data_IF_486601179760
#
_entry.id   IF_486601179760
#
_cell.length_a   1.000
_cell.length_b   1.000
_cell.length_c   1.000
_cell.angle_alpha   90.00
_cell.angle_beta   90.00
_cell.angle_gamma   90.00
#
_symmetry.space_group_name_H-M   'P 1'
#
loop_
_entity.id
_entity.type
_entity.pdbx_description
1 polymer ?
#
# COMPACT_ATOMS: atom_id res chain seq x y z
N UNK A 1 29.78 15.70 -91.68
CA UNK A 1 31.24 16.10 -92.09
C UNK A 1 31.87 15.09 -91.25
N UNK A 2 32.25 14.19 -91.35
CA UNK A 2 33.26 13.53 -90.78
C UNK A 2 33.23 13.14 -88.96
N UNK A 3 33.07 12.01 -89.04
CA UNK A 3 33.73 10.58 -88.82
C UNK A 3 35.44 10.95 -87.82
N UNK A 4 35.37 10.53 -86.90
CA UNK A 4 36.96 8.88 -86.54
C UNK A 4 36.85 8.83 -85.53
N UNK A 5 36.27 6.94 -85.52
CA UNK A 5 36.57 6.01 -84.60
C UNK A 5 38.25 6.55 -83.70
N UNK A 6 38.84 5.76 -83.22
CA UNK A 6 39.87 4.86 -82.45
C UNK A 6 39.36 4.51 -81.12
N UNK A 7 39.05 3.12 -81.27
CA UNK A 7 39.65 2.18 -80.28
C UNK A 7 41.38 2.25 -79.79
N UNK A 8 40.47 1.82 -78.65
CA UNK A 8 41.80 1.05 -77.53
C UNK A 8 41.94 0.68 -76.01
N UNK A 9 41.42 -0.18 -75.70
CA UNK A 9 42.28 -1.20 -74.61
C UNK A 9 43.83 -1.51 -74.54
N UNK A 10 43.80 -1.94 -73.33
CA UNK A 10 43.54 -1.63 -71.53
C UNK A 10 45.14 -1.08 -70.77
N UNK A 11 44.55 -1.01 -69.85
CA UNK A 11 45.46 -0.52 -68.81
C UNK A 11 45.07 -0.82 -67.35
N UNK A 12 45.31 -1.56 -66.79
CA UNK A 12 46.10 -1.99 -65.33
C UNK A 12 45.37 -1.27 -64.40
N UNK A 13 44.75 -1.14 -63.47
CA UNK A 13 45.16 -1.46 -61.60
C UNK A 13 45.44 -0.41 -61.61
N UNK A 14 44.78 0.03 -60.38
CA UNK A 14 45.23 1.11 -59.09
C UNK A 14 43.93 0.42 -58.12
N UNK A 15 44.71 0.10 -57.75
CA UNK A 15 43.74 -0.79 -56.09
C UNK A 15 44.66 0.52 -54.92
N UNK A 16 43.75 1.50 -55.23
CA UNK A 16 43.60 2.21 -53.61
C UNK A 16 42.70 1.74 -52.76
N UNK A 17 43.70 0.98 -52.27
CA UNK A 17 43.36 0.59 -50.99
C UNK A 17 42.71 1.63 -49.79
N UNK A 18 41.57 2.16 -49.68
CA UNK A 18 40.40 2.84 -48.94
C UNK A 18 40.63 2.20 -47.68
N UNK A 19 41.61 2.22 -46.66
CA UNK A 19 41.83 1.61 -45.62
C UNK A 19 41.04 2.36 -44.80
N UNK A 20 40.02 2.31 -45.05
CA UNK A 20 38.39 2.74 -44.05
C UNK A 20 39.32 2.20 -42.78
N UNK A 21 40.18 3.15 -41.34
CA UNK A 21 40.53 2.99 -40.47
C UNK A 21 38.98 3.01 -39.56
N UNK A 22 38.42 2.22 -39.61
CA UNK A 22 37.09 2.03 -38.62
C UNK A 22 38.48 1.71 -37.21
N UNK A 23 38.73 3.46 -36.85
CA UNK A 23 38.94 3.62 -35.35
C UNK A 23 37.63 3.01 -34.28
N UNK A 24 37.91 1.62 -34.08
CA UNK A 24 36.63 1.13 -33.14
C UNK A 24 37.13 2.13 -31.94
N UNK A 25 36.06 2.59 -31.96
CA UNK A 25 35.99 3.13 -30.25
C UNK A 25 35.41 1.77 -29.20
N UNK A 26 36.65 0.82 -29.36
CA UNK A 26 36.63 0.13 -28.09
C UNK A 26 36.45 0.84 -26.65
N UNK A 27 36.05 1.78 -26.45
CA UNK A 27 35.26 2.00 -25.46
C UNK A 27 34.94 0.77 -24.34
N UNK A 28 36.26 0.52 -24.35
CA UNK A 28 35.74 -0.75 -22.91
C UNK A 28 34.71 -0.25 -21.83
N UNK A 29 33.38 -1.01 -22.46
CA UNK A 29 32.60 -1.13 -21.15
C UNK A 29 33.03 -2.64 -20.54
N UNK A 30 33.26 -2.05 -19.34
CA UNK A 30 33.94 -3.37 -18.59
C UNK A 30 32.59 -3.60 -18.05
N UNK A 31 32.81 -4.38 -18.76
CA UNK A 31 31.36 -5.51 -18.82
C UNK A 31 31.63 -6.34 -17.61
N UNK A 32 30.90 -6.14 -16.36
CA UNK A 32 30.93 -6.43 -15.24
C UNK A 32 30.22 -7.98 -15.26
N UNK A 33 31.11 -9.24 -15.71
CA UNK A 33 30.25 -10.40 -15.56
C UNK A 33 29.97 -11.20 -14.37
N UNK A 34 28.42 -10.92 -13.97
CA UNK A 34 28.04 -10.80 -12.66
C UNK A 34 27.88 -12.57 -12.81
N UNK A 35 27.77 -13.60 -13.71
CA UNK A 35 28.01 -14.63 -13.27
C UNK A 35 29.15 -15.43 -12.87
N UNK A 36 30.35 -15.00 -12.72
CA UNK A 36 31.19 -15.45 -12.37
C UNK A 36 31.61 -15.28 -10.61
N UNK A 37 32.14 -16.23 -10.16
CA UNK A 37 32.22 -16.26 -8.82
C UNK A 37 33.19 -14.75 -8.33
N UNK A 38 33.14 -14.26 -7.33
CA UNK A 38 33.87 -12.86 -7.22
C UNK A 38 35.15 -13.04 -6.56
N UNK A 39 36.31 -12.42 -7.26
CA UNK A 39 37.83 -12.93 -7.02
C UNK A 39 38.16 -11.49 -6.45
N UNK A 40 38.64 -11.03 -5.21
CA UNK A 40 39.85 -9.71 -5.31
C UNK A 40 38.77 -8.73 -5.46
N UNK A 41 39.29 -7.26 -5.11
CA UNK A 41 38.71 -6.00 -5.20
C UNK A 41 37.09 -5.67 -5.23
N UNK A 42 37.05 -6.99 -3.89
CA UNK A 42 35.14 -7.21 -3.14
C UNK A 42 34.89 -5.82 -3.15
N UNK A 43 34.84 -4.54 -2.43
CA UNK A 43 34.48 -3.42 -2.43
C UNK A 43 34.56 -2.45 -3.86
N UNK A 44 35.21 -2.78 -4.88
CA UNK A 44 35.55 -2.14 -5.91
C UNK A 44 34.18 -2.52 -6.81
N UNK A 45 34.13 -3.68 -7.38
CA UNK A 45 32.82 -4.65 -7.73
C UNK A 45 31.24 -4.90 -7.28
N UNK A 46 31.12 -4.59 -5.53
CA UNK A 46 30.27 -4.00 -5.36
C UNK A 46 29.34 -2.68 -5.54
N UNK A 47 30.20 -1.77 -5.53
CA UNK A 47 30.06 -0.12 -6.17
C UNK A 47 29.76 -0.19 -7.73
N UNK A 48 30.80 -1.08 -8.23
CA UNK A 48 30.21 -0.95 -9.82
C UNK A 48 28.95 -1.66 -10.18
N UNK A 49 28.72 -2.86 -9.48
CA UNK A 49 27.36 -3.48 -9.47
C UNK A 49 26.07 -3.11 -9.33
N UNK A 50 26.32 -1.87 -8.47
CA UNK A 50 25.51 -1.04 -7.64
C UNK A 50 24.98 0.37 -8.52
N UNK A 51 25.96 0.77 -8.92
CA UNK A 51 25.88 2.08 -9.99
C UNK A 51 25.62 1.14 -11.33
N UNK A 52 25.92 -0.13 -11.38
CA UNK A 52 25.12 -0.16 -13.25
C UNK A 52 23.89 -0.40 -12.53
N UNK A 53 23.60 -1.43 -11.81
CA UNK A 53 22.35 -1.40 -11.52
C UNK A 53 20.85 -0.50 -11.75
N UNK A 54 21.58 0.80 -11.03
CA UNK A 54 21.19 2.40 -10.71
C UNK A 54 20.62 2.83 -12.09
N UNK A 55 22.20 2.43 -12.79
CA UNK A 55 22.16 3.34 -14.36
C UNK A 55 20.69 2.87 -14.67
N UNK A 56 20.98 1.39 -15.13
CA UNK A 56 19.72 0.46 -15.77
C UNK A 56 18.35 0.94 -15.06
N UNK A 57 18.07 1.10 -13.33
CA UNK A 57 16.85 1.24 -13.28
C UNK A 57 16.50 2.88 -13.81
N UNK A 58 17.83 4.12 -14.15
CA UNK A 58 16.85 5.30 -14.62
C UNK A 58 16.44 4.92 -15.83
N UNK A 59 17.34 3.71 -16.65
CA UNK A 59 16.79 3.65 -17.87
C UNK A 59 15.73 2.87 -18.00
N UNK A 60 14.99 2.83 -16.75
CA UNK A 60 13.65 1.93 -16.83
C UNK A 60 13.88 0.33 -17.29
N UNK A 61 14.99 -0.11 -17.20
CA UNK A 61 14.94 -1.51 -17.80
C UNK A 61 15.25 -2.31 -16.49
N UNK A 62 14.34 -2.61 -15.42
CA UNK A 62 14.22 -2.79 -14.62
C UNK A 62 14.68 -4.45 -14.33
N UNK A 63 14.87 -5.32 -15.24
CA UNK A 63 15.33 -6.48 -15.68
C UNK A 63 16.72 -6.66 -15.07
N UNK A 64 16.77 -5.29 -15.74
CA UNK A 64 19.26 -5.70 -15.55
C UNK A 64 19.31 -5.17 -14.32
N UNK A 65 18.50 -3.88 -14.10
CA UNK A 65 18.50 -3.43 -12.69
C UNK A 65 18.79 -4.26 -11.65
N UNK A 66 17.23 -5.23 -11.54
CA UNK A 66 17.46 -5.83 -10.39
C UNK A 66 18.42 -7.25 -10.24
N UNK A 67 18.64 -7.79 -11.49
CA UNK A 67 19.91 -8.73 -12.20
C UNK A 67 20.96 -8.22 -10.85
N UNK A 68 21.70 -7.05 -11.35
CA UNK A 68 22.93 -6.13 -10.97
C UNK A 68 22.36 -5.95 -9.02
N UNK A 69 21.38 -5.41 -8.66
CA UNK A 69 20.74 -5.31 -7.50
C UNK A 69 20.96 -6.46 -6.52
N UNK A 70 20.53 -7.20 -7.14
CA UNK A 70 20.26 -8.77 -6.48
C UNK A 70 21.60 -9.56 -5.92
N UNK A 71 22.59 -9.49 -7.26
CA UNK A 71 23.76 -9.78 -7.44
C UNK A 71 24.20 -9.27 -6.22
N UNK A 72 24.56 -7.36 -6.20
CA UNK A 72 25.47 -6.73 -5.11
C UNK A 72 24.72 -7.47 -3.97
N UNK A 73 23.17 -7.82 -3.23
CA UNK A 73 22.86 -8.14 -2.19
C UNK A 73 23.33 -9.52 -1.53
N UNK A 74 23.75 -10.29 -2.71
CA UNK A 74 23.72 -11.82 -2.22
C UNK A 74 25.60 -12.27 -2.10
N UNK A 75 25.87 -11.45 -2.65
CA UNK A 75 27.68 -11.58 -2.90
C UNK A 75 28.49 -10.20 -2.11
N UNK A 76 27.74 -9.41 -1.52
CA UNK A 76 28.54 -8.51 -0.73
C UNK A 76 27.53 -8.05 0.60
N UNK A 77 26.95 -9.43 1.35
CA UNK A 77 25.98 -8.55 2.38
C UNK A 77 26.03 -7.93 3.62
N UNK A 78 27.62 -7.82 3.46
CA UNK A 78 28.21 -6.68 4.66
C UNK A 78 28.32 -5.40 3.70
N UNK A 79 28.30 -5.22 2.35
CA UNK A 79 28.80 -4.02 2.33
C UNK A 79 27.66 -2.88 2.31
N UNK A 80 28.47 -1.85 2.52
CA UNK A 80 26.94 -0.63 2.41
C UNK A 80 26.31 -0.63 1.00
N UNK A 81 27.06 -1.01 -0.12
CA UNK A 81 26.17 -0.98 -1.68
C UNK A 81 24.74 -2.30 -1.10
N UNK A 82 25.35 -3.34 -0.24
CA UNK A 82 23.76 -3.90 0.03
C UNK A 82 22.79 -3.40 0.48
N UNK A 83 22.62 -2.70 1.45
CA UNK A 83 22.01 -1.78 1.98
C UNK A 83 21.20 -1.02 1.04
N UNK A 84 21.90 -0.28 0.29
CA UNK A 84 21.43 0.55 -1.05
C UNK A 84 21.03 -0.06 -2.11
N UNK A 85 21.23 -1.19 -2.11
CA UNK A 85 20.39 -2.06 -3.49
C UNK A 85 19.26 -2.92 -2.59
N UNK A 86 19.28 -3.19 -1.56
CA UNK A 86 17.58 -2.98 -0.94
C UNK A 86 16.95 -2.26 -1.08
N UNK A 87 17.63 -0.88 -0.68
CA UNK A 87 16.21 0.13 -0.71
C UNK A 87 15.94 0.55 -2.37
N UNK A 88 17.25 0.33 -3.23
CA UNK A 88 16.49 0.53 -4.40
C UNK A 88 15.81 -0.32 -5.50
N UNK A 89 15.86 -1.63 -4.88
CA UNK A 89 14.79 -2.50 -5.01
C UNK A 89 13.26 -2.21 -4.71
N UNK A 90 13.59 -1.96 -3.37
CA UNK A 90 11.93 -1.64 -2.75
C UNK A 90 11.39 -0.03 -3.64
N UNK A 91 12.71 0.82 -4.02
CA UNK A 91 11.89 1.78 -4.77
C UNK A 91 11.45 1.16 -6.31
N UNK A 92 12.38 0.67 -6.96
CA UNK A 92 11.82 -0.15 -8.11
C UNK A 92 10.05 -0.91 -7.69
N UNK A 93 10.11 -1.74 -7.10
CA UNK A 93 8.68 -2.27 -6.53
C UNK A 93 7.94 -1.13 -6.55
N UNK A 94 7.91 -0.23 -6.23
CA UNK A 94 7.13 1.42 -5.67
C UNK A 94 6.93 1.82 -7.14
N UNK A 95 7.76 2.14 -7.75
CA UNK A 95 7.86 2.60 -9.54
C UNK A 95 7.10 1.70 -10.34
N UNK A 96 6.90 0.93 -10.44
CA UNK A 96 6.35 -0.48 -10.86
C UNK A 96 4.62 -0.65 -10.26
N UNK A 97 4.60 0.23 -9.71
CA UNK A 97 3.28 0.15 -8.76
C UNK A 97 2.81 -1.04 -7.92
N UNK A 98 4.05 -2.09 -7.71
CA UNK A 98 3.79 -3.22 -6.81
C UNK A 98 3.82 -2.48 -5.42
N UNK A 99 2.80 -1.60 -5.11
CA UNK A 99 2.80 -1.33 -3.57
C UNK A 99 3.21 -2.23 -2.37
N UNK A 100 2.06 -3.55 -2.80
CA UNK A 100 2.37 -4.50 -1.34
C UNK A 100 3.84 -4.92 -1.28
N UNK A 101 4.37 -5.31 -2.58
CA UNK A 101 6.10 -5.90 -2.64
C UNK A 101 6.72 -4.91 -2.03
N UNK A 102 6.51 -3.61 -2.33
CA UNK A 102 7.27 -2.36 -1.93
C UNK A 102 7.28 -2.57 -0.53
N UNK A 103 5.69 -1.89 0.45
CA UNK A 103 5.66 -1.98 1.65
C UNK A 103 6.69 -2.83 2.20
N UNK A 104 6.48 -4.16 1.77
CA UNK A 104 6.91 -5.23 2.59
C UNK A 104 8.91 -5.13 2.39
N UNK A 105 8.84 -4.71 1.50
CA UNK A 105 10.88 -4.65 1.43
C UNK A 105 11.22 -3.20 1.71
N UNK A 106 10.47 -2.22 2.27
CA UNK A 106 11.01 -1.23 2.80
C UNK A 106 10.35 -1.74 4.44
N UNK A 107 9.81 -2.30 4.57
CA UNK A 107 9.50 -2.50 6.56
C UNK A 107 10.90 -3.54 6.59
N UNK A 108 10.89 -4.64 5.26
CA UNK A 108 12.37 -5.34 5.80
C UNK A 108 13.66 -4.48 5.60
N UNK A 109 14.00 -3.73 5.25
CA UNK A 109 15.00 -2.33 5.22
C UNK A 109 14.97 -2.08 6.32
N UNK A 110 13.99 -1.01 7.17
CA UNK A 110 13.63 -0.83 8.36
C UNK A 110 14.12 -1.60 9.12
N UNK A 111 14.05 -2.97 9.45
CA UNK A 111 13.79 -4.01 10.53
C UNK A 111 15.52 -4.50 10.48
N UNK A 112 16.15 -4.68 9.45
CA UNK A 112 17.52 -5.07 8.72
C UNK A 112 18.70 -4.36 9.33
N UNK A 113 17.95 -2.61 8.89
CA UNK A 113 19.13 -1.44 8.65
C UNK A 113 18.62 -0.36 9.67
N UNK A 114 18.47 -0.30 10.99
CA UNK A 114 17.07 0.58 11.84
C UNK A 114 18.27 1.53 11.94
N UNK A 115 19.61 1.53 11.85
CA UNK A 115 20.41 2.80 12.21
C UNK A 115 21.19 3.38 10.77
N UNK A 116 20.42 2.80 9.28
CA UNK A 116 20.86 3.47 8.05
C UNK A 116 20.45 4.73 8.02
N UNK A 117 21.39 5.60 8.03
CA UNK A 117 20.96 7.25 7.51
C UNK A 117 19.59 7.10 6.51
N UNK A 118 19.19 6.77 5.91
CA UNK A 118 18.04 6.42 4.89
C UNK A 118 16.70 5.35 5.70
N UNK A 119 17.08 5.37 7.13
CA UNK A 119 15.92 4.24 7.69
C UNK A 119 14.75 5.66 7.84
N UNK A 120 14.54 6.09 7.90
CA UNK A 120 13.56 6.98 8.02
C UNK A 120 12.47 7.57 6.95
N UNK A 121 13.85 7.70 5.46
CA UNK A 121 12.80 7.75 4.15
C UNK A 121 11.95 5.91 4.16
N UNK A 122 12.63 5.29 4.28
CA UNK A 122 12.23 3.84 4.27
C UNK A 122 11.18 3.45 4.65
N UNK A 123 11.24 4.03 5.88
CA UNK A 123 9.85 4.09 7.15
C UNK A 123 8.51 4.94 6.59
N UNK A 124 8.94 6.22 6.09
CA UNK A 124 8.11 6.91 5.51
C UNK A 124 7.63 6.40 4.12
N UNK A 125 8.27 5.50 3.37
CA UNK A 125 7.71 4.82 1.90
C UNK A 125 6.76 3.70 2.17
N UNK A 126 7.14 3.16 3.47
CA UNK A 126 6.10 1.94 4.08
C UNK A 126 4.73 2.62 4.02
N UNK A 127 4.57 3.66 4.67
CA UNK A 127 3.20 4.05 4.63
C UNK A 127 2.45 4.60 3.63
N UNK A 128 3.53 5.25 2.70
CA UNK A 128 3.16 5.80 1.34
C UNK A 128 2.60 4.78 0.38
N UNK A 129 3.86 3.72 0.34
CA UNK A 129 3.38 2.54 -0.25
C UNK A 129 1.69 1.75 0.07
N UNK A 130 1.57 1.74 1.25
CA UNK A 130 -0.20 1.48 1.11
C UNK A 130 -1.05 2.26 1.40
N UNK A 131 -0.71 3.20 1.50
CA UNK A 131 -1.86 4.81 0.71
C UNK A 131 -2.11 4.42 -0.56
N UNK A 132 -0.86 4.15 -1.34
CA UNK A 132 -0.92 3.96 -2.93
C UNK A 132 -1.62 2.20 -3.25
N UNK A 133 -1.70 1.71 -2.46
CA UNK A 133 -2.34 0.20 -2.44
C UNK A 133 -4.02 0.29 -2.65
N UNK A 134 -4.59 1.40 -2.07
CA UNK A 134 -5.84 1.94 -1.88
C UNK A 134 -6.56 1.54 -3.05
N UNK A 135 -7.99 1.31 -2.78
CA UNK A 135 -8.73 0.97 -4.15
C UNK A 135 -9.09 2.30 -4.81
N UNK A 136 -8.60 2.63 -6.13
CA UNK A 136 -9.26 3.22 -6.92
C UNK A 136 -10.44 4.01 -6.49
N UNK A 137 -10.78 5.38 -6.88
CA UNK A 137 -11.86 6.00 -6.81
C UNK A 137 -12.22 6.46 -7.88
N UNK A 138 -11.99 5.15 -9.19
CA UNK A 138 -12.88 5.45 -9.82
C UNK A 138 -14.45 5.93 -10.04
N UNK A 139 -14.76 6.90 -10.82
CA UNK A 139 -16.24 7.09 -11.00
C UNK A 139 -17.44 6.13 -11.48
N UNK A 140 -17.05 5.29 -12.33
CA UNK A 140 -18.13 4.01 -11.99
C UNK A 140 -18.28 3.16 -11.30
N UNK A 141 -17.38 3.06 -10.06
CA UNK A 141 -17.24 1.87 -9.13
C UNK A 141 -17.93 2.56 -8.28
N UNK A 142 -17.96 1.75 -6.87
CA UNK A 142 -18.46 2.34 -5.93
C UNK A 142 -17.98 3.39 -5.19
N UNK A 143 -18.59 4.31 -4.18
CA UNK A 143 -17.18 4.99 -3.64
C UNK A 143 -15.90 4.50 -3.01
N UNK A 144 -15.13 5.17 -2.62
CA UNK A 144 -13.77 4.53 -1.86
C UNK A 144 -13.97 4.07 -0.75
N UNK A 145 -14.74 5.12 -0.02
CA UNK A 145 -14.97 4.14 1.86
C UNK A 145 -16.24 3.40 1.55
N UNK A 146 -16.87 2.77 0.37
CA UNK A 146 -17.86 1.46 0.86
C UNK A 146 -16.92 0.36 0.50
N UNK A 147 -15.57 0.52 0.26
CA UNK A 147 -14.27 -0.56 -0.21
C UNK A 147 -13.61 -1.23 0.62
N UNK A 148 -12.98 -1.91 0.83
CA UNK A 148 -11.57 -2.07 1.86
C UNK A 148 -11.32 -1.35 2.11
N UNK A 149 -11.14 -1.15 3.28
CA UNK A 149 -9.99 0.29 4.32
C UNK A 149 -8.82 -0.51 4.93
N UNK A 150 -8.53 -1.62 4.65
CA UNK A 150 -7.46 -2.50 5.07
C UNK A 150 -6.32 -1.45 4.90
N UNK A 151 -5.72 -1.16 3.52
CA UNK A 151 -4.42 -0.25 3.16
C UNK A 151 -4.36 0.79 3.91
N UNK A 152 -5.86 1.42 4.02
CA UNK A 152 -5.40 3.13 4.67
C UNK A 152 -5.51 2.79 6.18
N UNK A 153 -5.77 1.93 6.70
CA UNK A 153 -5.58 1.20 8.00
C UNK A 153 -4.38 1.21 8.21
N UNK A 154 -3.46 0.53 7.35
CA UNK A 154 -1.79 0.08 7.25
C UNK A 154 -1.03 1.05 6.93
N UNK A 155 -1.29 1.95 6.18
CA UNK A 155 -0.99 3.38 6.11
C UNK A 155 -0.63 4.58 7.15
N UNK A 156 -2.20 4.39 7.67
CA UNK A 156 -2.50 5.33 8.88
C UNK A 156 -1.39 4.69 10.02
N UNK A 157 -1.37 3.49 9.92
CA UNK A 157 -0.46 3.42 11.36
C UNK A 157 0.86 3.32 11.24
N UNK A 158 1.61 2.82 9.91
CA UNK A 158 2.74 2.86 9.90
C UNK A 158 3.15 4.36 9.46
N UNK A 159 2.58 5.00 8.99
CA UNK A 159 2.54 7.06 9.32
C UNK A 159 2.94 7.32 10.50
N UNK A 160 2.25 7.16 11.15
CA UNK A 160 2.05 7.29 13.01
C UNK A 160 3.60 6.87 13.78
N UNK A 161 3.51 5.03 13.19
CA UNK A 161 4.99 5.05 13.83
C UNK A 161 5.96 5.50 13.43
N UNK A 162 5.81 5.95 12.19
CA UNK A 162 6.90 6.92 11.50
C UNK A 162 7.22 8.16 12.32
N UNK A 163 5.99 9.00 12.10
CA UNK A 163 6.45 10.47 13.22
C UNK A 163 6.56 9.76 14.57
N UNK A 164 6.65 9.07 15.11
CA UNK A 164 7.15 8.61 16.69
C UNK A 164 8.40 8.02 16.45
N UNK A 165 9.02 7.03 15.52
CA UNK A 165 10.40 6.86 15.65
C UNK A 165 11.41 7.75 15.30
N UNK A 166 10.75 8.75 14.34
CA UNK A 166 12.04 9.70 13.48
C UNK A 166 10.93 11.01 13.37
N UNK A 167 10.95 11.83 14.86
CA UNK A 167 10.54 13.23 15.14
C UNK A 167 11.20 14.05 14.13
N UNK A 168 12.26 14.31 14.12
CA UNK A 168 13.31 15.09 13.33
C UNK A 168 13.46 14.50 11.41
N UNK A 169 12.75 13.90 11.21
CA UNK A 169 13.06 13.37 9.46
C UNK A 169 12.31 14.38 8.62
N UNK A 170 12.93 14.89 7.68
CA UNK A 170 12.48 15.78 6.73
C UNK A 170 11.08 15.60 6.07
N UNK A 171 10.44 14.62 6.43
CA UNK A 171 9.06 13.70 6.01
C UNK A 171 7.93 13.49 6.53
N UNK A 172 8.22 13.97 7.84
CA UNK A 172 7.43 14.32 9.15
C UNK A 172 5.87 14.91 8.77
N UNK A 173 6.19 16.30 8.30
CA UNK A 173 5.10 17.48 7.54
C UNK A 173 4.33 16.64 6.50
N UNK A 174 4.97 15.93 5.44
CA UNK A 174 4.12 15.25 4.70
C UNK A 174 3.06 14.07 4.65
N UNK A 175 4.46 13.32 6.53
CA UNK A 175 3.23 11.86 6.69
C UNK A 175 2.29 12.17 7.49
N UNK A 176 2.04 13.86 8.28
CA UNK A 176 1.02 14.23 8.89
C UNK A 176 -0.04 14.69 8.43
N UNK A 177 -0.01 15.20 7.07
CA UNK A 177 -0.77 15.67 5.84
C UNK A 177 -1.41 14.49 5.43
N UNK A 178 -0.70 13.02 5.63
CA UNK A 178 -1.33 12.11 4.45
C UNK A 178 -1.85 11.15 5.87
N UNK A 179 -1.36 11.06 6.78
CA UNK A 179 -2.19 10.65 8.09
C UNK A 179 -3.71 11.74 7.99
N UNK A 180 -3.87 12.71 8.40
CA UNK A 180 -5.01 13.07 8.08
C UNK A 180 -6.04 12.75 6.97
N UNK A 181 -5.57 12.74 5.90
CA UNK A 181 -5.85 12.30 4.54
C UNK A 181 -6.34 10.56 5.21
N UNK A 182 -5.83 9.85 5.28
CA UNK A 182 -6.22 8.58 5.98
C UNK A 182 -7.35 8.58 7.04
N UNK A 183 -7.44 9.12 8.09
CA UNK A 183 -7.63 9.56 8.78
C UNK A 183 -9.43 10.03 8.51
N UNK A 184 -9.39 10.89 7.42
CA UNK A 184 -10.73 11.71 6.84
C UNK A 184 -11.47 10.67 6.07
N UNK A 185 -10.61 9.67 5.33
CA UNK A 185 -11.58 8.67 4.63
C UNK A 185 -11.96 7.32 5.56
N UNK A 186 -10.99 6.88 6.80
CA UNK A 186 -11.65 5.72 7.50
C UNK A 186 -12.98 6.47 8.44
N UNK A 187 -12.75 8.02 8.75
CA UNK A 187 -14.20 8.48 9.33
C UNK A 187 -15.15 7.96 8.66
N UNK A 188 -14.93 8.58 7.01
CA UNK A 188 -16.34 8.41 6.08
C UNK A 188 -16.60 7.32 5.94
N UNK A 189 -16.14 6.47 5.98
CA UNK A 189 -16.25 4.91 6.09
C UNK A 189 -17.41 4.20 7.41
N UNK A 190 -16.84 4.58 8.39
CA UNK A 190 -17.57 4.76 9.66
C UNK A 190 -18.60 5.20 9.78
N UNK A 191 -18.85 6.51 9.05
CA UNK A 191 -19.85 7.43 8.95
C UNK A 191 -21.10 6.31 7.75
N UNK A 192 -20.32 6.32 6.84
CA UNK A 192 -21.08 5.12 5.85
C UNK A 192 -21.83 3.71 6.67
N UNK A 193 -21.03 3.32 7.53
CA UNK A 193 -21.40 2.20 8.46
C UNK A 193 -22.60 2.41 9.44
N UNK A 194 -22.60 3.66 10.34
CA UNK A 194 -23.07 3.72 11.00
C UNK A 194 -24.82 4.57 10.19
N UNK A 195 -24.75 4.78 8.95
CA UNK A 195 -25.68 5.31 8.65
C UNK A 195 -26.25 4.09 8.22
N UNK A 196 -25.62 2.87 7.35
CA UNK A 196 -26.31 1.73 7.22
C UNK A 196 -27.09 1.19 8.29
N UNK A 197 -26.50 1.01 9.54
CA UNK A 197 -26.80 0.81 10.69
C UNK A 197 -28.49 1.32 10.57
N UNK A 198 -28.11 2.92 10.73
CA UNK A 198 -29.50 3.95 10.95
C UNK A 198 -30.55 3.51 10.09
N UNK A 199 -30.50 3.51 8.96
CA UNK A 199 -31.19 2.61 7.66
C UNK A 199 -31.88 1.63 7.98
N UNK A 200 -31.99 1.19 8.88
CA UNK A 200 -32.35 -0.43 8.99
C UNK A 200 -33.16 -0.56 10.53
N UNK A 201 -33.33 0.91 11.17
CA UNK A 201 -33.51 1.26 12.23
C UNK A 201 -32.69 0.11 13.63
N UNK A 202 -31.66 0.01 12.88
CA UNK A 202 -31.11 -0.97 14.16
C UNK A 202 -29.98 0.24 14.96
N UNK A 203 -30.69 0.99 15.78
CA UNK A 203 -30.53 1.71 17.09
C UNK A 203 -29.17 1.31 17.73
N UNK A 204 -29.17 0.75 18.19
CA UNK A 204 -28.32 -0.01 19.13
C UNK A 204 -26.92 0.43 18.18
N UNK A 205 -26.86 -0.38 16.95
CA UNK A 205 -25.64 -0.60 16.31
C UNK A 205 -25.50 0.65 15.82
N UNK A 206 -26.29 1.91 15.40
CA UNK A 206 -25.74 2.63 14.90
C UNK A 206 -25.15 4.05 16.16
N UNK A 207 -25.93 3.81 17.28
CA UNK A 207 -25.73 4.59 18.42
C UNK A 207 -23.68 4.22 18.75
N UNK A 208 -23.82 2.88 18.85
CA UNK A 208 -22.27 2.08 19.14
C UNK A 208 -21.37 2.51 17.66
N UNK A 209 -21.82 2.96 16.45
CA UNK A 209 -20.85 3.00 15.64
C UNK A 209 -20.74 4.80 15.72
N UNK A 210 -21.64 5.51 15.88
CA UNK A 210 -21.47 7.18 16.04
C UNK A 210 -20.50 7.71 16.73
N UNK A 211 -20.85 7.10 18.36
CA UNK A 211 -19.77 6.79 19.33
C UNK A 211 -18.29 6.90 18.74
N UNK A 212 -18.15 5.37 18.40
CA UNK A 212 -16.66 5.09 17.96
C UNK A 212 -16.07 6.13 16.74
N UNK A 213 -16.99 6.92 16.02
CA UNK A 213 -16.66 7.81 15.06
C UNK A 213 -16.33 9.36 16.32
N UNK A 214 -17.45 9.57 17.09
CA UNK A 214 -16.95 10.74 17.74
C UNK A 214 -15.66 10.36 18.33
N UNK A 215 -15.45 9.44 19.01
CA UNK A 215 -13.68 9.31 19.94
C UNK A 215 -12.74 8.99 18.75
N UNK A 216 -13.03 8.56 17.84
CA UNK A 216 -11.54 8.07 17.10
C UNK A 216 -11.20 9.21 16.01
N UNK A 217 -12.34 10.13 15.08
CA UNK A 217 -12.02 11.02 14.92
C UNK A 217 -12.90 12.30 14.81
N UNK A 218 -13.20 11.90 16.39
CA UNK A 218 -14.03 13.63 16.82
C UNK A 218 -13.20 14.85 16.61
N UNK A 219 -11.87 14.66 16.56
CA UNK A 219 -11.19 15.96 16.54
C UNK A 219 -10.80 16.17 14.92
N UNK A 220 -11.50 15.86 13.62
CA UNK A 220 -11.28 16.07 12.41
C UNK A 220 -12.23 17.21 12.30
N UNK A 221 -11.88 18.41 11.31
CA UNK A 221 -12.91 18.85 10.55
C UNK A 221 -13.33 20.05 11.98
N UNK A 222 -12.27 20.34 12.08
CA UNK A 222 -12.04 21.26 13.77
C UNK A 222 -12.82 20.69 14.88
N UNK A 223 -13.44 19.87 15.09
CA UNK A 223 -13.95 19.23 15.88
C UNK A 223 -15.58 19.17 15.88
N UNK A 224 -15.81 19.20 14.62
CA UNK A 224 -17.07 19.39 14.19
C UNK A 224 -17.72 18.01 13.98
N UNK A 225 -17.06 17.46 13.60
CA UNK A 225 -17.53 15.91 13.38
C UNK A 225 -17.87 14.83 14.61
N UNK A 226 -17.14 15.64 15.52
CA UNK A 226 -17.39 14.71 17.12
C UNK A 226 -19.21 15.47 17.37
N UNK A 227 -19.13 16.70 17.05
CA UNK A 227 -20.50 17.06 18.05
C UNK A 227 -21.85 16.57 17.28
N UNK A 228 -21.66 16.38 15.84
CA UNK A 228 -22.43 15.65 14.79
C UNK A 228 -22.66 14.39 15.07
N UNK A 229 -21.57 13.53 15.49
CA UNK A 229 -21.94 11.84 15.26
C UNK A 229 -22.28 11.69 17.21
N UNK A 230 -21.81 12.60 18.50
CA UNK A 230 -22.47 13.19 19.63
C UNK A 230 -23.94 12.96 19.49
N UNK A 231 -24.53 13.72 18.46
CA UNK A 231 -25.88 14.17 18.41
C UNK A 231 -26.57 13.13 17.97
N UNK A 232 -26.21 12.69 16.33
CA UNK A 232 -26.58 11.15 15.81
C UNK A 232 -26.60 9.73 16.56
N UNK A 233 -25.90 9.70 17.62
CA UNK A 233 -25.64 8.74 18.66
C UNK A 233 -26.64 9.00 20.01
N UNK A 234 -27.23 10.30 20.25
CA UNK A 234 -28.20 10.95 21.13
C UNK A 234 -29.78 10.17 20.62
N UNK A 235 -29.61 10.45 19.33
CA UNK A 235 -30.86 10.20 18.59
C UNK A 235 -30.98 8.71 18.34
N UNK A 236 -30.08 7.62 18.36
CA UNK A 236 -30.43 6.90 17.99
C UNK A 236 -30.61 6.11 19.18
N UNK A 237 -30.34 6.46 20.42
CA UNK A 237 -30.21 6.04 21.97
C UNK A 237 -31.94 6.38 22.22
N UNK A 238 -32.64 7.26 21.80
CA UNK A 238 -33.92 8.30 22.14
C UNK A 238 -34.53 7.14 20.97
N UNK A 239 -34.86 6.85 19.76
CA UNK A 239 -35.03 5.80 19.04
C UNK A 239 -35.56 4.37 19.55
N UNK A 240 -34.31 4.15 20.21
CA UNK A 240 -33.97 2.86 21.16
C UNK A 240 -34.93 2.96 22.48
N UNK A 241 -35.60 3.69 23.14
CA UNK A 241 -35.76 4.38 24.29
C UNK A 241 -34.79 4.26 25.31
N UNK A 242 -33.37 4.36 25.05
CA UNK A 242 -32.55 4.17 25.80
C UNK A 242 -32.16 5.44 26.74
N UNK A 243 -33.20 6.03 27.51
CA UNK A 243 -33.08 7.27 28.30
C UNK A 243 -31.85 7.65 28.72
N UNK A 244 -31.59 6.41 29.24
CA UNK A 244 -30.11 6.87 30.24
C UNK A 244 -28.62 6.95 29.69
N UNK A 245 -28.60 5.90 28.42
CA UNK A 245 -27.56 6.23 27.04
C UNK A 245 -27.53 7.63 26.53
N UNK A 246 -29.26 7.95 26.04
CA UNK A 246 -29.10 9.19 25.92
C UNK A 246 -28.86 10.57 26.26
N UNK A 247 -29.14 10.46 27.68
CA UNK A 247 -28.85 11.88 29.02
C UNK A 247 -27.05 11.73 28.52
N UNK A 248 -26.15 10.44 28.86
CA UNK A 248 -25.04 10.53 28.94
C UNK A 248 -24.37 10.78 27.55
N UNK A 249 -24.84 10.68 26.94
CA UNK A 249 -24.01 11.13 25.03
C UNK A 249 -24.72 12.35 24.74
N UNK A 250 -25.82 12.67 24.93
CA UNK A 250 -25.83 14.51 24.81
C UNK A 250 -25.40 15.33 25.94
N UNK A 251 -24.99 14.96 27.16
CA UNK A 251 -24.29 15.71 28.08
C UNK A 251 -22.95 15.63 27.74
N UNK A 252 -22.09 14.62 27.01
CA UNK A 252 -20.76 14.51 26.30
C UNK A 252 -20.90 15.70 24.78
N UNK A 253 -22.18 15.61 24.01
CA UNK A 253 -22.34 16.37 23.27
C UNK A 253 -21.85 18.19 23.76
N UNK A 254 -22.66 18.67 24.77
CA UNK A 254 -22.39 19.85 25.32
C UNK A 254 -21.46 19.85 26.27
N UNK A 255 -20.38 19.49 26.33
CA UNK A 255 -19.00 19.34 27.36
C UNK A 255 -18.47 19.42 26.48
N UNK A 256 -18.26 18.49 24.96
CA UNK A 256 -17.17 18.28 24.31
C UNK A 256 -17.35 19.01 23.04
N UNK A 257 -18.46 19.35 22.58
CA UNK A 257 -18.61 20.45 21.55
C UNK A 257 -19.58 21.32 21.82
N UNK A 258 -19.51 22.11 22.32
CA UNK A 258 -19.82 23.59 22.95
C UNK A 258 -20.19 24.28 21.74
N UNK A 259 -19.46 24.22 20.68
CA UNK A 259 -19.56 24.84 19.17
C UNK A 259 -20.86 24.04 18.28
N UNK A 260 -21.35 23.11 18.23
CA UNK A 260 -22.31 22.51 17.99
C UNK A 260 -23.36 22.97 17.57
N UNK A 261 -24.28 22.71 16.24
CA UNK A 261 -25.51 23.64 16.01
C UNK A 261 -26.83 23.02 17.15
N UNK A 262 -26.34 22.00 16.83
CA UNK A 262 -27.81 20.67 18.34
C UNK A 262 -27.33 21.22 19.57
N UNK A 263 -26.14 22.06 20.30
CA UNK A 263 -26.42 22.01 21.60
C UNK A 263 -27.25 22.54 22.32
N UNK A 264 -28.20 23.54 21.80
CA UNK A 264 -29.45 24.14 22.44
C UNK A 264 -30.55 22.98 22.79
N UNK A 265 -30.42 22.70 21.75
CA UNK A 265 -31.66 21.58 21.59
C UNK A 265 -31.17 20.08 22.35
N UNK A 266 -29.96 19.77 22.71
CA UNK A 266 -29.52 18.85 23.37
C UNK A 266 -29.63 19.25 24.79
N UNK A 267 -29.54 20.28 25.37
CA UNK A 267 -29.35 21.32 27.04
C UNK A 267 -31.34 21.06 26.96
N UNK A 268 -32.08 21.63 26.05
CA UNK A 268 -33.50 21.63 26.24
C UNK A 268 -33.74 19.98 26.45
N UNK A 269 -33.46 19.36 25.88
CA UNK A 269 -33.66 17.57 25.96
C UNK A 269 -32.97 17.23 27.38
N UNK A 270 -32.06 17.85 27.89
CA UNK A 270 -31.71 17.50 28.65
C UNK A 270 -32.18 17.65 30.28
N UNK A 271 -33.07 18.59 30.08
CA UNK A 271 -33.75 19.29 31.34
C UNK A 271 -35.32 17.73 31.57
N UNK A 272 -35.80 17.40 30.32
CA UNK A 272 -36.73 16.38 30.29
C UNK A 272 -36.68 15.15 30.69
N UNK A 273 -35.42 14.73 30.39
CA UNK A 273 -34.63 13.70 30.76
C UNK A 273 -34.96 12.68 32.69
N UNK A 274 -35.34 11.77 32.99
CA UNK A 274 -34.97 11.22 34.42
C UNK A 274 -33.84 11.06 34.69
N UNK A 275 -33.56 11.86 35.72
CA UNK A 275 -31.87 11.64 36.60
C UNK A 275 -31.30 10.42 36.08
N UNK A 276 -30.16 9.93 35.79
CA UNK A 276 -29.35 8.28 35.94
C UNK A 276 -29.44 8.35 37.13
N UNK A 277 -30.87 7.60 38.12
CA UNK A 277 -30.22 7.19 39.61
C UNK A 277 -28.93 6.12 39.32
N UNK A 278 -27.56 6.16 39.44
CA UNK A 278 -26.57 5.66 39.62
C UNK A 278 -27.55 3.93 39.79
N UNK A 279 -27.19 2.62 39.25
CA UNK A 279 -27.89 1.65 39.33
C UNK A 279 -27.15 1.24 40.50
N UNK A 280 -27.68 0.72 42.24
CA UNK A 280 -27.32 0.22 43.29
C UNK A 280 -26.04 -0.64 42.99
N UNK A 281 -24.37 -0.36 43.27
CA UNK A 281 -23.81 -1.88 42.87
C UNK A 281 -24.13 -3.23 42.76
N UNK A 282 -24.40 -3.92 41.77
CA UNK A 282 -24.85 -5.53 42.00
C UNK A 282 -24.61 -5.91 42.86
N UNK A 283 -25.35 -5.98 44.12
CA UNK A 283 -25.21 -6.21 44.95
C UNK A 283 -24.14 -7.87 44.81
N UNK A 284 -23.22 -8.03 45.86
CA UNK A 284 -22.11 -8.90 45.47
C UNK A 284 -22.85 -10.39 45.37
N UNK A 285 -23.20 -10.63 43.99
CA UNK A 285 -23.85 -12.48 43.68
C UNK A 285 -22.72 -13.15 44.95
N UNK A 286 -23.70 -13.75 45.67
CA UNK A 286 -22.43 -14.49 46.32
C UNK A 286 -22.34 -15.99 45.71
N UNK A 287 -20.86 -15.69 45.41
CA UNK A 287 -19.79 -16.89 44.38
C UNK A 287 -20.74 -17.91 45.05
N UNK A 288 -21.67 -18.26 43.87
CA UNK A 288 -22.33 -19.40 43.58
C UNK A 288 -21.05 -20.66 43.93
N UNK A 289 -21.14 -21.95 44.37
CA UNK A 289 -20.07 -22.79 44.28
C UNK A 289 -19.65 -23.41 42.91
N UNK A 290 -18.04 -23.12 42.95
CA UNK A 290 -17.42 -23.20 41.64
C UNK A 290 -17.97 -24.66 40.95
N UNK A 291 -18.57 -25.03 40.00
CA UNK A 291 -18.92 -25.83 39.14
C UNK A 291 -17.93 -26.49 38.35
N UNK A 292 -17.55 -27.94 38.95
CA UNK A 292 -16.18 -28.23 38.24
C UNK A 292 -16.09 -27.92 36.60
N UNK A 293 -15.09 -27.13 36.08
CA UNK A 293 -14.85 -26.81 35.48
C UNK A 293 -15.21 -27.98 33.91
N UNK A 294 -15.92 -27.46 32.97
CA UNK A 294 -15.74 -28.74 31.64
C UNK A 294 -14.25 -29.36 31.14
N UNK A 295 -14.45 -30.93 31.58
CA UNK A 295 -13.38 -31.76 31.02
C UNK A 295 -13.21 -31.15 29.66
N UNK A 296 -11.84 -31.05 29.41
CA UNK A 296 -11.37 -30.84 28.43
C UNK A 296 -11.72 -32.36 27.59
N UNK A 297 -12.18 -32.16 27.11
CA UNK A 297 -12.80 -33.22 25.86
C UNK A 297 -11.81 -33.39 24.87
N UNK A 298 -11.00 -34.61 25.22
CA UNK A 298 -10.01 -34.73 24.21
C UNK A 298 -10.63 -35.70 23.03
N UNK A 299 -10.05 -34.20 21.90
CA UNK A 299 -10.64 -34.15 20.19
C UNK A 299 -10.88 -35.84 20.08
N UNK A 300 -11.78 -36.42 19.10
CA UNK A 300 -12.00 -37.57 18.30
C UNK A 300 -10.70 -38.00 17.59
N UNK A 301 -10.38 -39.20 17.20
CA UNK A 301 -9.40 -39.32 16.31
C UNK A 301 -9.69 -39.08 15.15
N UNK A 302 -8.97 -38.45 14.29
CA UNK A 302 -9.18 -38.60 12.51
C UNK A 302 -9.43 -39.12 12.08
N UNK A 303 -10.37 -40.42 11.92
CA UNK A 303 -10.01 -41.92 11.12
C UNK A 303 -11.77 -41.44 10.85
N UNK A 304 -12.82 -40.59 10.51
CA UNK A 304 -13.97 -40.87 9.92
C UNK A 304 -14.48 -39.07 9.12
N UNK A 305 -13.32 -38.64 8.69
CA UNK A 305 -13.47 -37.86 7.82
C UNK A 305 -13.34 -38.30 6.38
N UNK A 306 -14.73 -37.85 5.45
CA UNK A 306 -14.11 -38.39 4.33
C UNK A 306 -13.02 -37.87 3.29
N UNK A 307 -11.49 -38.00 2.84
CA UNK A 307 -10.84 -37.42 2.21
C UNK A 307 -11.84 -36.69 1.10
N UNK A 308 -11.22 -35.08 1.05
CA UNK A 308 -11.52 -34.42 -0.11
C UNK A 308 -11.11 -34.66 -1.55
N UNK A 309 -11.98 -35.16 -1.73
CA UNK A 309 -12.17 -35.95 -3.47
C UNK A 309 -11.43 -34.47 -4.41
N UNK A 310 -10.31 -34.48 -4.69
CA UNK A 310 -9.33 -33.77 -5.50
C UNK A 310 -10.04 -33.49 -7.25
N UNK A 311 -10.86 -32.64 -6.54
CA UNK A 311 -11.54 -31.87 -8.04
C UNK A 311 -10.15 -31.02 -8.95
N UNK A 312 -9.49 -31.71 -9.88
CA UNK A 312 -8.93 -31.29 -10.39
C UNK A 312 -9.09 -30.41 -11.37
N UNK A 313 -9.25 -29.02 -11.31
CA UNK A 313 -9.82 -28.09 -12.17
C UNK A 313 -10.16 -28.15 -13.56
N UNK A 314 -10.73 -28.04 -14.40
CA UNK A 314 -11.04 -28.28 -15.87
C UNK A 314 -9.87 -27.89 -16.78
N UNK A 315 -9.31 -28.29 -17.52
CA UNK A 315 -8.63 -28.05 -18.64
C UNK A 315 -8.91 -26.40 -19.55
N UNK A 316 -8.39 -25.56 -19.61
CA UNK A 316 -9.00 -24.23 -20.33
C UNK A 316 -9.29 -25.15 -21.46
N UNK A 317 -9.93 -24.93 -22.69
CA UNK A 317 -10.49 -25.06 -23.74
C UNK A 317 -9.52 -24.62 -24.76
N UNK A 318 -9.12 -24.74 -25.73
CA UNK A 318 -8.21 -24.75 -26.84
C UNK A 318 -8.98 -23.40 -27.47
N UNK A 319 -8.11 -22.27 -27.33
CA UNK A 319 -8.64 -21.23 -27.90
C UNK A 319 -8.85 -21.17 -29.25
N UNK A 320 -9.77 -20.82 -30.18
CA UNK A 320 -9.84 -20.51 -31.42
C UNK A 320 -8.78 -20.30 -32.05
N UNK A 321 -7.88 -20.33 -33.05
CA UNK A 321 -7.01 -20.25 -33.75
C UNK A 321 -7.23 -18.64 -34.64
N UNK A 322 -6.64 -17.67 -34.09
CA UNK A 322 -6.56 -16.27 -34.46
C UNK A 322 -5.84 -16.44 -36.25
N UNK A 323 -6.70 -16.11 -37.25
CA UNK A 323 -6.29 -15.46 -38.38
C UNK A 323 -4.88 -15.10 -38.09
N UNK A 324 -3.53 -15.56 -39.20
CA UNK A 324 -2.42 -14.80 -39.25
C UNK A 324 -3.00 -13.93 -40.03
N UNK A 325 -1.89 -12.47 -40.21
CA UNK A 325 -1.76 -11.34 -40.90
C UNK A 325 -1.66 -11.47 -42.44
N UNK A 326 -2.01 -11.95 -43.48
CA UNK A 326 -1.45 -12.39 -44.64
C UNK A 326 -0.52 -11.20 -45.05
N UNK A 327 0.47 -11.55 -45.79
CA UNK A 327 1.38 -10.87 -46.22
C UNK A 327 1.15 -9.87 -47.41
N UNK A 328 1.67 -8.72 -48.19
CA UNK A 328 0.78 -8.46 -49.14
C UNK A 328 2.25 -8.61 -50.25
N UNK A 329 0.82 -8.91 -51.46
CA UNK A 329 1.89 -9.05 -52.17
C UNK A 329 2.61 -8.30 -53.02
N UNK A 330 3.87 -8.68 -53.27
CA UNK A 330 4.96 -7.61 -53.82
C UNK A 330 4.32 -7.37 -55.37
N UNK A 331 4.43 -6.11 -55.62
CA UNK A 331 4.37 -5.55 -56.81
C UNK A 331 5.91 -6.17 -58.13
N UNK A 332 5.24 -6.49 -59.13
CA UNK A 332 5.71 -7.07 -60.14
C UNK A 332 6.76 -6.06 -61.13
N UNK A 333 7.45 -5.68 -61.69
CA UNK A 333 8.35 -5.21 -62.08
C UNK A 333 7.47 -4.58 -63.66
N UNK A 334 7.39 -3.66 -64.00
CA UNK A 334 7.86 -2.88 -65.39
C UNK A 334 8.85 -2.25 -65.90
#
# INVERSE_FOLDING_TARGET
METMTVSGRPGRALLCAAAVLFAACAGGKDSLDITKPVTGAEATNAERAYKRGINEKNDKNYIEATRYLEWVRSNFPYSQYSALAELALADMAFEREDFASAATAYQDFVKSHPSHPRADYASYRVGLAFYQDKPSDFWLLPPSYEKDQTPIRSANDALQRFVISYPKSEYVPRARDLINVCRERLAAHDRYVADFYWKRNAWKGAAGRFLSLADTYGDLEAGRLRGEALWRAGEAYRNLGDKGSEKKTLQRLVQEAPRNEHRAEAEARLRTLPEVVPAPPAATEAKAPSQPGPTEAKPPPRSDLPEPQSSTPPRPSPVPNEPQPTKPAGDAPR
#
